data_IF_721592179899
#
_entry.id   IF_721592179899
#
_cell.length_a   1.000
_cell.length_b   1.000
_cell.length_c   1.000
_cell.angle_alpha   90.00
_cell.angle_beta   90.00
_cell.angle_gamma   90.00
#
_symmetry.space_group_name_H-M   'P 1'
#
loop_
_entity.id
_entity.type
_entity.pdbx_description
1 polymer ?
#
# COMPACT_ATOMS: atom_id res chain seq x y z
N UNK A 1 19.65 2.77 39.93
CA UNK A 1 18.05 3.22 39.95
C UNK A 1 17.47 2.34 39.14
N UNK A 2 16.37 1.81 39.31
CA UNK A 2 15.57 0.89 38.26
C UNK A 2 14.58 1.85 37.67
N UNK A 3 14.68 2.45 36.41
CA UNK A 3 13.16 2.63 35.77
C UNK A 3 12.05 2.62 35.83
N UNK A 4 11.31 2.79 36.69
CA UNK A 4 9.43 2.19 36.54
C UNK A 4 8.95 2.24 35.56
N UNK A 5 7.87 1.50 36.01
CA UNK A 5 6.70 0.59 34.51
C UNK A 5 6.36 1.79 34.04
N UNK A 6 5.69 3.09 35.08
CA UNK A 6 5.22 4.34 34.73
C UNK A 6 6.04 5.16 33.89
N UNK A 7 7.26 5.28 34.44
CA UNK A 7 8.30 5.82 33.46
C UNK A 7 8.80 5.49 32.18
N UNK A 8 8.96 4.30 31.82
CA UNK A 8 8.97 3.21 30.84
C UNK A 8 8.04 4.06 29.91
N UNK A 9 6.60 3.61 30.04
CA UNK A 9 5.85 3.93 29.36
C UNK A 9 5.90 5.56 28.56
N UNK A 10 6.32 6.57 30.36
CA UNK A 10 6.12 8.03 29.59
C UNK A 10 7.81 8.38 28.70
N UNK A 11 8.49 7.44 28.57
CA UNK A 11 9.73 7.19 27.76
C UNK A 11 9.12 7.09 26.06
N UNK A 12 8.09 5.77 26.21
CA UNK A 12 7.88 5.17 25.04
C UNK A 12 6.90 6.22 24.09
N UNK A 13 5.74 6.81 25.01
CA UNK A 13 4.71 7.78 24.45
C UNK A 13 5.80 9.02 24.24
N UNK A 14 6.70 9.36 24.90
CA UNK A 14 7.48 10.64 24.07
C UNK A 14 8.18 10.32 23.06
N UNK A 15 8.62 9.30 22.80
CA UNK A 15 9.19 8.78 21.58
C UNK A 15 8.41 8.54 20.38
N UNK A 16 7.07 8.10 20.45
CA UNK A 16 6.44 7.94 19.74
C UNK A 16 5.95 9.24 19.32
N UNK A 17 5.41 9.78 20.05
CA UNK A 17 5.17 11.52 19.44
C UNK A 17 6.38 12.26 18.58
N UNK A 18 7.71 12.26 19.15
CA UNK A 18 8.75 12.85 18.55
C UNK A 18 8.95 12.25 16.81
N UNK A 19 8.62 10.88 16.74
CA UNK A 19 8.28 10.36 15.89
C UNK A 19 7.77 11.05 14.65
N UNK A 20 6.59 10.82 15.09
CA UNK A 20 5.02 11.38 14.41
C UNK A 20 5.37 12.86 13.96
N UNK A 21 5.81 13.96 14.97
CA UNK A 21 6.01 15.07 14.52
C UNK A 21 7.19 15.12 13.50
N UNK A 22 8.73 14.40 13.34
CA UNK A 22 9.25 14.36 12.67
C UNK A 22 8.84 14.20 11.25
N UNK A 23 7.90 13.31 11.04
CA UNK A 23 7.14 12.35 9.62
C UNK A 23 6.00 13.53 9.55
N UNK A 24 5.28 14.16 10.23
CA UNK A 24 4.71 15.30 10.09
C UNK A 24 5.57 16.61 9.46
N UNK A 25 6.54 16.82 9.84
CA UNK A 25 7.49 18.08 9.86
C UNK A 25 8.03 17.72 8.20
N UNK A 26 8.33 16.39 7.96
CA UNK A 26 8.99 15.64 6.63
C UNK A 26 8.20 16.09 5.67
N UNK A 27 6.57 15.10 6.04
CA UNK A 27 5.74 15.64 5.00
C UNK A 27 5.18 17.26 4.29
N UNK A 28 4.98 17.80 5.35
CA UNK A 28 4.84 19.45 5.35
C UNK A 28 6.30 20.29 4.61
N UNK A 29 7.20 19.61 4.47
CA UNK A 29 8.83 20.75 3.54
C UNK A 29 8.32 19.65 2.38
N UNK A 30 8.29 18.56 2.14
CA UNK A 30 8.51 18.02 0.97
C UNK A 30 7.26 18.35 -0.05
N UNK A 31 6.03 18.46 0.64
CA UNK A 31 4.62 18.96 0.53
C UNK A 31 4.17 17.49 -0.15
N UNK A 32 4.40 16.36 0.65
CA UNK A 32 3.94 15.07 0.34
C UNK A 32 2.26 14.70 1.41
N UNK A 33 2.08 15.52 1.80
CA UNK A 33 0.94 15.81 2.51
C UNK A 33 -0.29 16.43 1.52
N UNK A 34 0.44 16.77 -0.06
CA UNK A 34 -0.77 17.88 -0.98
C UNK A 34 -1.74 16.10 -1.31
N UNK A 35 -3.02 16.73 -1.58
CA UNK A 35 -4.09 15.72 -1.96
C UNK A 35 -3.68 15.25 -3.42
N UNK A 36 -3.98 14.09 -3.74
CA UNK A 36 -3.21 13.29 -5.06
C UNK A 36 -4.53 14.07 -6.23
N UNK A 37 -6.25 13.74 -5.39
CA UNK A 37 -7.46 14.03 -6.27
C UNK A 37 -7.16 15.37 -6.63
N UNK A 38 -6.68 16.48 -6.19
CA UNK A 38 -6.41 17.49 -6.85
C UNK A 38 -5.96 17.64 -8.38
N UNK A 39 -5.27 16.62 -8.71
CA UNK A 39 -4.64 16.40 -9.96
C UNK A 39 -5.88 14.93 -11.10
N UNK A 40 -6.55 14.66 -10.58
CA UNK A 40 -7.42 13.90 -11.26
C UNK A 40 -8.80 14.20 -11.33
N UNK A 41 -9.68 15.40 -10.39
CA UNK A 41 -10.62 15.49 -10.53
C UNK A 41 -11.13 16.67 -10.89
N UNK A 42 -12.16 16.80 -12.03
CA UNK A 42 -12.00 17.94 -12.70
C UNK A 42 -12.87 19.36 -11.48
N UNK A 43 -12.99 20.50 -11.88
CA UNK A 43 -13.47 21.45 -11.68
C UNK A 43 -15.13 21.23 -10.52
N UNK A 44 -15.99 20.03 -11.22
CA UNK A 44 -16.93 19.95 -10.79
C UNK A 44 -16.59 19.13 -9.65
N UNK A 45 -15.71 18.20 -9.31
CA UNK A 45 -15.24 17.42 -8.37
C UNK A 45 -15.64 15.90 -9.31
N UNK A 46 -15.21 15.68 -10.42
CA UNK A 46 -15.81 14.37 -11.14
C UNK A 46 -14.45 13.82 -11.07
N UNK A 47 -14.22 12.52 -10.85
CA UNK A 47 -13.26 11.70 -11.45
C UNK A 47 -12.69 12.02 -13.12
N UNK A 48 -11.60 11.81 -13.62
CA UNK A 48 -11.33 11.49 -15.33
C UNK A 48 -10.46 10.17 -15.57
N UNK A 49 -10.66 9.38 -15.95
CA UNK A 49 -9.27 8.25 -15.96
C UNK A 49 -8.27 8.88 -16.91
N UNK A 50 -8.63 9.99 -18.28
CA UNK A 50 -7.57 10.57 -18.95
C UNK A 50 -6.65 11.68 -17.86
N UNK A 51 -6.80 11.94 -16.39
CA UNK A 51 -6.49 13.15 -15.68
C UNK A 51 -5.19 12.06 -14.84
N UNK A 52 -6.05 10.98 -14.45
CA UNK A 52 -4.99 10.04 -13.54
C UNK A 52 -3.55 9.44 -14.62
N UNK A 53 -4.33 9.19 -16.06
CA UNK A 53 -3.60 8.30 -16.52
C UNK A 53 -2.19 9.47 -17.10
N UNK A 54 -2.62 11.06 -17.49
CA UNK A 54 -1.48 12.17 -17.50
C UNK A 54 -0.46 12.28 -16.36
N UNK A 55 -1.30 12.05 -14.79
CA UNK A 55 -0.62 11.75 -13.46
C UNK A 55 0.52 10.86 -13.52
N UNK A 56 -0.01 9.61 -13.67
CA UNK A 56 0.77 8.57 -13.91
C UNK A 56 1.92 8.84 -14.85
N UNK A 57 1.84 9.70 -16.10
CA UNK A 57 2.45 9.94 -16.60
C UNK A 57 3.74 10.20 -16.14
N UNK A 58 3.71 11.52 -15.92
CA UNK A 58 4.12 13.04 -15.59
C UNK A 58 5.10 12.36 -14.15
N UNK A 59 4.38 11.33 -13.23
CA UNK A 59 5.43 10.97 -12.57
C UNK A 59 6.37 9.78 -13.00
N UNK A 60 6.06 9.32 -13.40
CA UNK A 60 7.08 7.82 -14.11
C UNK A 60 8.30 9.27 -14.61
N UNK A 61 7.50 9.97 -15.40
CA UNK A 61 8.94 10.74 -15.93
C UNK A 61 9.82 11.21 -14.97
N UNK A 62 9.33 11.41 -13.94
CA UNK A 62 10.03 11.80 -12.65
C UNK A 62 10.88 11.18 -12.01
N UNK A 63 9.97 9.93 -12.38
CA UNK A 63 11.15 8.85 -11.37
C UNK A 63 12.30 8.12 -12.26
N UNK A 64 12.00 8.52 -13.75
CA UNK A 64 13.08 8.75 -14.67
C UNK A 64 13.93 9.15 -14.43
N UNK A 65 13.94 10.25 -14.00
CA UNK A 65 14.80 11.53 -14.24
C UNK A 65 15.49 11.63 -13.04
N UNK A 66 15.20 11.33 -11.82
CA UNK A 66 15.45 10.97 -10.68
C UNK A 66 16.81 9.79 -10.63
N UNK A 67 16.21 8.81 -11.32
CA UNK A 67 17.06 7.43 -11.14
C UNK A 67 18.16 7.77 -12.28
N UNK A 68 18.23 8.27 -13.33
CA UNK A 68 18.65 9.11 -13.97
C UNK A 68 20.16 9.70 -13.22
N UNK A 69 19.66 10.58 -12.67
CA UNK A 69 20.58 11.67 -11.96
C UNK A 69 21.21 11.00 -10.91
N UNK A 70 20.82 10.05 -10.19
CA UNK A 70 21.36 9.25 -9.28
C UNK A 70 22.03 8.09 -9.59
N UNK A 71 22.09 7.48 -10.83
CA UNK A 71 22.64 5.74 -11.58
C UNK A 71 21.65 5.20 -11.17
N UNK A 72 20.86 5.05 -10.80
CA UNK A 72 19.93 3.95 -10.00
C UNK A 72 19.26 2.98 -10.99
N UNK A 73 19.77 3.48 -12.37
CA UNK A 73 19.06 2.72 -13.70
C UNK A 73 20.51 1.71 -14.02
N UNK A 74 20.22 0.16 -13.77
CA UNK A 74 21.47 -0.88 -14.16
C UNK A 74 21.74 -0.55 -15.59
N UNK A 75 23.19 -0.56 -16.49
CA UNK A 75 23.67 -0.72 -17.55
C UNK A 75 23.23 -2.07 -17.99
N UNK A 76 22.86 -2.49 -19.39
CA UNK A 76 23.58 -3.92 -19.94
C UNK A 76 24.88 -3.87 -20.46
N UNK A 77 26.02 -4.39 -20.10
CA UNK A 77 27.31 -5.08 -20.04
C UNK A 77 27.07 -4.67 -22.01
N UNK A 78 28.59 -3.41 -22.33
CA UNK A 78 28.39 -2.98 -23.15
C UNK A 78 27.29 -2.22 -24.21
N UNK A 79 26.08 -1.46 -23.28
CA UNK A 79 25.96 -0.61 -24.05
C UNK A 79 26.39 0.36 -23.58
N UNK A 80 26.12 1.67 -24.51
CA UNK A 80 26.96 3.05 -24.61
C UNK A 80 25.70 4.40 -24.63
N UNK A 81 24.46 3.41 -24.68
CA UNK A 81 23.49 4.38 -24.38
C UNK A 81 23.36 4.90 -22.69
N UNK A 82 22.25 6.29 -22.49
CA UNK A 82 22.11 6.15 -21.13
C UNK A 82 20.76 5.02 -20.81
N UNK A 83 21.29 4.69 -19.47
CA UNK A 83 20.34 3.85 -18.82
C UNK A 83 18.98 4.35 -18.47
N UNK A 84 18.06 3.70 -19.02
CA UNK A 84 16.64 3.89 -18.72
C UNK A 84 15.70 3.32 -17.99
N UNK A 85 15.13 3.50 -17.26
CA UNK A 85 14.52 2.66 -16.42
C UNK A 85 13.24 1.58 -17.48
N UNK A 86 14.04 0.42 -16.81
CA UNK A 86 13.41 -0.67 -17.60
C UNK A 86 12.31 -0.64 -17.89
N UNK A 87 11.51 -1.40 -19.15
CA UNK A 87 10.48 -1.28 -19.81
C UNK A 87 9.22 -1.89 -18.96
N UNK A 88 10.01 -3.41 -17.92
CA UNK A 88 9.06 -4.23 -17.64
C UNK A 88 8.52 -3.53 -16.10
N UNK A 89 9.72 -2.74 -15.35
CA UNK A 89 9.46 -1.54 -14.38
C UNK A 89 8.47 -0.54 -14.63
N UNK A 90 8.38 0.42 -15.91
CA UNK A 90 7.66 0.92 -16.27
C UNK A 90 6.43 0.45 -16.11
N UNK A 91 6.16 -0.07 -16.88
CA UNK A 91 4.54 -0.86 -16.63
C UNK A 91 4.45 -1.09 -15.14
N UNK A 92 5.54 -2.58 -14.57
CA UNK A 92 4.70 -2.09 -12.96
C UNK A 92 4.35 -0.83 -11.99
N UNK A 93 5.04 0.08 -12.58
CA UNK A 93 4.90 1.37 -11.71
C UNK A 93 3.93 2.41 -12.57
N UNK A 94 3.01 2.01 -13.75
CA UNK A 94 2.15 2.48 -14.26
C UNK A 94 0.97 1.68 -13.26
N UNK A 95 0.78 1.21 -13.20
CA UNK A 95 -0.25 0.02 -12.80
C UNK A 95 -0.21 -0.12 -11.08
N UNK A 96 0.68 0.30 -10.96
CA UNK A 96 1.00 0.56 -9.35
C UNK A 96 0.22 1.66 -8.85
N UNK A 97 0.62 2.93 -9.93
CA UNK A 97 0.43 4.04 -9.95
C UNK A 97 -1.09 4.37 -9.43
N UNK A 98 -1.74 3.83 -10.97
CA UNK A 98 -3.26 3.51 -11.43
C UNK A 98 -3.56 3.44 -10.25
N UNK A 99 -3.78 2.09 -9.65
CA UNK A 99 -4.52 1.20 -8.70
C UNK A 99 -4.15 2.18 -7.39
N UNK A 100 -3.13 2.37 -6.99
CA UNK A 100 -3.30 2.80 -5.45
C UNK A 100 -4.04 4.31 -5.34
N UNK A 101 -3.45 5.31 -6.46
CA UNK A 101 -4.28 6.40 -6.69
C UNK A 101 -5.92 6.68 -6.89
N UNK A 102 -6.24 5.42 -7.79
CA UNK A 102 -7.66 5.28 -7.73
C UNK A 102 -8.51 4.69 -7.02
N UNK A 103 -7.92 4.08 -5.63
CA UNK A 103 -8.32 3.64 -4.47
C UNK A 103 -7.87 4.81 -3.54
N UNK A 104 -6.98 5.30 -3.39
CA UNK A 104 -7.00 6.24 -2.70
C UNK A 104 -8.08 7.56 -2.95
N UNK A 105 -8.57 7.77 -4.31
CA UNK A 105 -9.65 8.43 -4.38
C UNK A 105 -10.90 8.35 -4.34
N UNK A 106 -11.59 6.94 -3.44
CA UNK A 106 -12.33 5.93 -3.63
C UNK A 106 -12.68 6.29 -2.73
N UNK A 107 -14.29 6.01 -2.36
CA UNK A 107 -14.60 5.87 -0.98
C UNK A 107 -14.27 4.29 -0.58
N UNK A 108 -13.12 4.29 0.01
CA UNK A 108 -12.58 2.69 0.61
C UNK A 108 -13.20 2.31 2.14
N UNK A 109 -14.44 3.20 2.58
CA UNK A 109 -14.65 2.86 4.04
C UNK A 109 -15.09 1.48 4.23
N UNK A 110 -15.24 0.77 3.84
CA UNK A 110 -16.25 -0.63 3.68
C UNK A 110 -15.18 -1.88 3.75
N UNK A 111 -13.89 -1.49 3.34
CA UNK A 111 -12.81 -2.34 3.83
C UNK A 111 -11.88 -2.32 5.15
N UNK A 112 -12.61 -0.80 6.24
CA UNK A 112 -11.93 -0.84 7.80
C UNK A 112 -11.59 -1.56 8.27
N UNK A 113 -12.65 -2.70 8.62
CA UNK A 113 -12.50 -4.13 9.49
C UNK A 113 -11.18 -5.33 8.32
N UNK A 114 -10.85 -4.64 7.34
CA UNK A 114 -9.15 -5.17 7.14
C UNK A 114 -8.41 -4.06 7.10
N UNK A 115 -8.47 -3.16 6.72
CA UNK A 115 -7.35 -2.27 6.76
C UNK A 115 -6.93 -2.15 8.18
N UNK A 116 -6.22 -2.13 8.64
CA UNK A 116 -5.46 -0.89 10.48
C UNK A 116 -5.44 0.74 9.97
N UNK A 117 -5.52 1.03 9.15
CA UNK A 117 -5.60 2.94 8.54
C UNK A 117 -6.29 3.14 7.55
N UNK A 118 -7.03 4.20 7.72
CA UNK A 118 -8.31 4.11 6.86
C UNK A 118 -6.73 4.99 5.00
N UNK A 119 -7.57 4.72 4.03
CA UNK A 119 -6.97 5.24 2.35
C UNK A 119 -6.90 7.13 3.25
N UNK A 120 -5.58 7.75 2.71
CA UNK A 120 -5.41 9.27 3.01
C UNK A 120 -4.80 9.31 1.62
N UNK A 121 -5.92 10.78 1.63
CA UNK A 121 -6.04 11.18 -0.25
C UNK A 121 -4.39 12.32 0.15
N UNK A 122 -3.13 11.47 0.07
CA UNK A 122 -1.76 12.52 -0.22
C UNK A 122 -0.73 11.27 -0.57
N UNK A 123 0.22 12.18 -1.53
CA UNK A 123 1.29 11.64 -1.66
C UNK A 123 2.39 10.57 -0.57
N UNK A 124 2.07 11.47 0.47
CA UNK A 124 2.69 10.20 1.97
C UNK A 124 2.25 8.64 1.92
N UNK A 125 0.95 8.56 1.67
CA UNK A 125 0.58 7.58 1.45
C UNK A 125 0.86 6.35 0.48
N UNK A 126 1.26 6.54 -1.08
CA UNK A 126 1.78 6.34 -2.40
C UNK A 126 2.94 5.94 -1.59
N UNK A 127 3.66 6.92 -1.13
CA UNK A 127 5.39 6.31 -0.83
C UNK A 127 5.18 5.08 0.34
N UNK A 128 4.10 5.25 1.74
CA UNK A 128 3.98 4.44 3.04
C UNK A 128 3.91 3.06 1.96
N UNK A 129 3.14 2.99 0.64
CA UNK A 129 2.45 1.33 0.38
C UNK A 129 3.80 1.10 -0.65
N UNK A 130 4.95 1.95 -1.13
CA UNK A 130 6.13 1.67 -1.83
C UNK A 130 7.18 0.84 -1.35
N UNK A 131 6.85 1.43 0.55
CA UNK A 131 7.48 0.79 1.34
C UNK A 131 7.28 -0.95 1.28
N UNK A 132 5.76 -1.16 1.22
CA UNK A 132 5.38 -2.67 1.45
C UNK A 132 5.82 -3.14 0.98
N UNK A 133 5.41 -2.51 -0.50
CA UNK A 133 5.93 -3.09 -1.69
C UNK A 133 7.24 -3.60 -2.33
N UNK A 134 8.27 -2.95 -1.61
CA UNK A 134 9.92 -2.80 -1.32
C UNK A 134 10.02 -4.18 -0.76
N UNK A 135 9.73 -4.01 0.85
CA UNK A 135 9.78 -5.23 1.34
C UNK A 135 9.18 -6.41 1.31
N UNK A 136 8.26 -6.56 0.31
CA UNK A 136 7.86 -7.96 -0.39
C UNK A 136 8.86 -8.20 -1.42
N UNK A 137 9.08 -7.47 -2.36
CA UNK A 137 9.67 -7.50 -3.50
C UNK A 137 11.29 -8.07 -3.56
N UNK A 138 11.73 -7.94 -2.24
CA UNK A 138 12.92 -8.45 -2.26
C UNK A 138 12.65 -9.96 -0.71
N UNK A 139 11.68 -10.37 -0.64
CA UNK A 139 11.40 -11.52 0.06
C UNK A 139 12.08 -12.67 -0.94
N UNK A 140 12.34 -13.71 -0.28
CA UNK A 140 12.74 -15.13 -1.02
C UNK A 140 11.40 -15.82 -1.75
N UNK A 141 11.61 -15.78 -3.23
CA UNK A 141 10.33 -16.73 -4.02
C UNK A 141 9.33 -17.37 -2.99
N UNK A 142 9.75 -18.37 -2.19
CA UNK A 142 8.79 -18.87 -1.71
C UNK A 142 8.22 -17.80 -0.51
N UNK A 143 8.74 -16.92 0.24
CA UNK A 143 8.10 -16.16 0.81
C UNK A 143 6.76 -15.63 0.24
N UNK A 144 7.17 -14.58 -1.01
CA UNK A 144 6.74 -13.97 -2.27
C UNK A 144 5.30 -15.06 -2.50
N UNK A 145 5.47 -16.10 -3.34
CA UNK A 145 4.17 -16.92 -3.42
C UNK A 145 3.58 -17.40 -1.89
N UNK A 146 3.98 -17.91 -0.88
CA UNK A 146 2.86 -17.99 0.43
C UNK A 146 2.61 -16.61 0.72
N UNK A 147 2.70 -15.55 0.40
CA UNK A 147 1.54 -14.29 0.31
C UNK A 147 0.71 -14.44 -1.01
N UNK A 148 1.13 -14.37 -1.98
CA UNK A 148 0.30 -14.98 -2.86
C UNK A 148 -0.75 -15.91 -2.61
N UNK A 149 -0.46 -17.42 -2.24
CA UNK A 149 -1.29 -18.53 -1.98
C UNK A 149 -2.33 -17.43 -1.19
N UNK A 150 -1.79 -17.12 -0.29
CA UNK A 150 -2.50 -17.12 1.20
C UNK A 150 -3.32 -15.57 0.52
N UNK A 151 -3.47 -14.86 -0.05
CA UNK A 151 -4.32 -13.99 -0.73
C UNK A 151 -5.12 -14.50 -1.79
N UNK A 152 -4.58 -15.41 -2.80
CA UNK A 152 -5.88 -16.04 -3.52
C UNK A 152 -6.37 -17.27 -3.54
N UNK A 153 -6.09 -18.48 -1.87
CA UNK A 153 -6.82 -19.24 -1.43
C UNK A 153 -7.38 -19.18 -0.31
N UNK A 154 -7.20 -18.37 0.79
CA UNK A 154 -7.35 -17.82 2.01
C UNK A 154 -8.14 -16.66 2.68
N UNK A 155 -9.15 -16.92 3.10
CA UNK A 155 -9.73 -15.82 3.69
C UNK A 155 -8.61 -14.97 4.41
N UNK A 156 -7.13 -14.82 4.56
CA UNK A 156 -5.84 -14.34 4.89
C UNK A 156 -5.76 -12.91 4.77
N UNK A 157 -6.54 -12.26 4.41
CA UNK A 157 -6.95 -10.77 4.21
C UNK A 157 -7.05 -9.96 5.31
N UNK A 158 -6.10 -10.14 6.10
CA UNK A 158 -5.68 -9.46 7.53
C UNK A 158 -4.61 -8.66 8.32
N UNK A 159 -3.31 -8.87 7.80
CA UNK A 159 -2.19 -8.04 8.00
C UNK A 159 -2.15 -6.85 7.19
N UNK A 160 -3.36 -6.45 6.40
CA UNK A 160 -3.59 -5.22 6.15
C UNK A 160 -2.47 -4.90 4.70
N UNK A 161 -1.96 -5.75 3.68
CA UNK A 161 -1.00 -5.76 2.58
C UNK A 161 -1.49 -4.73 1.64
N UNK A 162 -0.96 -4.07 1.17
CA UNK A 162 -1.22 -3.62 -0.31
C UNK A 162 -2.19 -4.57 -1.12
N UNK A 163 -1.63 -5.37 -1.47
CA UNK A 163 -1.78 -6.32 -2.69
C UNK A 163 -3.36 -6.97 -1.91
N UNK A 164 -3.67 -7.00 -0.83
CA UNK A 164 -4.74 -7.42 -0.13
C UNK A 164 -6.22 -6.77 -0.48
N UNK A 165 -5.78 -5.46 -0.42
CA UNK A 165 -6.45 -3.90 -0.69
C UNK A 165 -7.04 -4.10 -2.18
N UNK A 166 -5.71 -4.23 -2.54
CA UNK A 166 -6.58 -4.25 -4.57
C UNK A 166 -7.24 -5.32 -4.84
N UNK A 167 -6.54 -6.62 -3.89
CA UNK A 167 -7.87 -7.71 -4.18
C UNK A 167 -9.44 -7.71 -3.53
N UNK A 168 -9.19 -6.96 -2.61
CA UNK A 168 -10.98 -6.42 -2.34
C UNK A 168 -11.62 -5.71 -3.34
N UNK A 169 -10.64 -4.70 -4.05
CA UNK A 169 -10.93 -3.38 -4.43
C UNK A 169 -12.07 -4.75 -5.76
N UNK A 170 -10.76 -5.25 -6.45
CA UNK A 170 -10.76 -5.85 -7.90
C UNK A 170 -12.01 -6.83 -7.60
N UNK A 171 -12.13 -7.90 -6.66
CA UNK A 171 -13.50 -9.05 -6.46
C UNK A 171 -14.55 -8.30 -6.14
N UNK A 172 -14.60 -7.53 -5.28
CA UNK A 172 -15.87 -6.27 -5.17
C UNK A 172 -16.32 -5.68 -6.20
N UNK A 173 -15.73 -5.22 -7.74
CA UNK A 173 -16.18 -4.36 -8.63
C UNK A 173 -16.24 -5.90 -9.60
N UNK A 174 -15.48 -6.91 -9.38
CA UNK A 174 -15.55 -8.28 -10.82
C UNK A 174 -16.75 -9.27 -10.19
N UNK A 175 -17.00 -9.37 -9.25
CA UNK A 175 -17.86 -10.31 -8.60
C UNK A 175 -17.42 -11.59 -9.17
N UNK A 176 -16.22 -11.77 -8.52
CA UNK A 176 -15.17 -12.96 -8.95
C UNK A 176 -14.06 -13.38 -8.37
N UNK A 177 -14.03 -14.27 -7.72
CA UNK A 177 -12.35 -14.54 -7.04
C UNK A 177 -11.14 -14.41 -7.47
N UNK A 178 -10.32 -13.66 -6.81
CA UNK A 178 -8.63 -13.69 -7.55
C UNK A 178 -8.11 -14.96 -8.06
N UNK A 179 -8.77 -15.65 -7.58
CA UNK A 179 -7.53 -17.08 -7.67
C UNK A 179 -8.13 -17.33 -8.98
N UNK A 180 -9.15 -17.01 -9.48
CA UNK A 180 -9.73 -17.42 -11.25
C UNK A 180 -8.67 -16.84 -12.13
N UNK A 181 -7.72 -15.68 -11.92
CA UNK A 181 -6.52 -14.68 -11.90
C UNK A 181 -5.48 -15.43 -12.54
N UNK A 182 -5.53 -16.56 -11.74
CA UNK A 182 -4.06 -17.09 -11.60
C UNK A 182 -3.70 -17.37 -12.68
N UNK A 183 -1.91 -17.14 -13.69
CA UNK A 183 -1.99 -18.02 -14.51
C UNK A 183 -1.16 -19.37 -14.42
N UNK A 184 -1.17 -20.28 -15.67
CA UNK A 184 -0.62 -21.65 -15.23
C UNK A 184 0.25 -22.29 -14.72
N UNK A 185 1.30 -20.68 -14.63
CA UNK A 185 2.87 -20.60 -14.64
C UNK A 185 2.71 -20.26 -12.99
N UNK A 186 2.17 -19.38 -12.57
CA UNK A 186 1.93 -18.85 -11.12
C UNK A 186 1.19 -19.58 -10.42
N UNK A 187 -0.03 -20.44 -10.64
CA UNK A 187 -0.50 -21.56 -10.23
C UNK A 187 0.55 -23.15 -9.85
N UNK A 188 1.19 -23.24 -10.56
CA UNK A 188 2.63 -24.22 -10.64
C UNK A 188 3.27 -23.58 -9.98
N UNK A 189 3.75 -22.17 -10.02
CA UNK A 189 4.61 -22.25 -8.80
C UNK A 189 4.23 -21.93 -6.77
N UNK A 190 2.79 -21.74 -6.89
CA UNK A 190 2.16 -21.93 -5.97
C UNK A 190 2.16 -23.32 -5.39
N UNK A 191 1.61 -24.26 -6.17
CA UNK A 191 1.56 -25.66 -5.59
C UNK A 191 3.15 -26.00 -5.27
N UNK A 192 4.29 -25.56 -5.69
CA UNK A 192 5.66 -26.47 -6.17
C UNK A 192 6.23 -25.47 -4.72
N UNK A 193 6.22 -24.13 -4.33
CA UNK A 193 6.27 -23.41 -3.41
C UNK A 193 6.06 -23.16 -2.04
N UNK A 194 4.25 -23.77 -2.54
CA UNK A 194 3.76 -23.76 -1.01
C UNK A 194 2.70 -25.11 -0.77
N UNK A 195 3.15 -26.21 -1.64
CA UNK A 195 2.64 -27.90 -1.34
C UNK A 195 2.56 -28.28 -0.27
N UNK A 196 3.44 -28.01 0.73
CA UNK A 196 3.55 -28.77 1.86
C UNK A 196 2.13 -27.88 2.82
N UNK A 197 2.31 -26.41 2.50
CA UNK A 197 1.45 -26.20 3.29
C UNK A 197 -0.60 -25.83 2.59
N UNK A 198 -0.37 -26.32 1.43
CA UNK A 198 -1.72 -26.86 1.07
C UNK A 198 -1.85 -28.01 1.56
N UNK A 199 -1.09 -29.05 1.06
CA UNK A 199 -1.39 -30.18 2.14
C UNK A 199 -1.71 -30.81 3.59
N UNK A 200 -1.28 -29.50 4.30
CA UNK A 200 -1.39 -29.08 5.69
C UNK A 200 -2.21 -29.26 5.81
N UNK A 201 -3.34 -28.14 5.00
CA UNK A 201 -4.42 -27.25 4.95
C UNK A 201 -5.28 -28.08 4.62
N UNK A 202 -5.47 -28.73 3.42
CA UNK A 202 -6.06 -30.10 2.99
C UNK A 202 -6.65 -30.44 3.56
N UNK A 203 -5.65 -31.05 5.21
CA UNK A 203 -5.76 -32.10 5.88
C UNK A 203 -6.69 -31.68 7.44
N UNK A 204 -5.99 -30.20 7.02
CA UNK A 204 -6.88 -29.60 8.62
C UNK A 204 -8.30 -29.08 8.07
N UNK A 205 -8.65 -29.07 6.64
CA UNK A 205 -10.26 -28.49 5.73
C UNK A 205 -11.03 -29.89 5.81
N UNK A 206 -10.35 -31.20 6.27
CA UNK A 206 -10.48 -32.72 6.19
C UNK A 206 -11.69 -33.14 7.48
N UNK A 207 -10.00 -32.29 8.06
CA UNK A 207 -10.02 -32.50 9.64
C UNK A 207 -11.87 -31.80 10.28
N UNK A 208 -11.31 -30.09 9.87
CA UNK A 208 -12.26 -29.56 10.13
C UNK A 208 -14.03 -29.92 9.66
N UNK A 209 -13.69 -30.68 8.60
CA UNK A 209 -15.24 -31.00 7.95
C UNK A 209 -15.63 -32.11 8.12
N UNK A 210 -14.23 -33.05 9.18
CA UNK A 210 -15.05 -34.23 10.01
C UNK A 210 -15.88 -33.41 11.69
N UNK A 211 -15.11 -32.36 12.06
CA UNK A 211 -15.60 -31.90 12.92
C UNK A 211 -16.45 -30.55 13.50
N UNK A 212 -17.21 -30.01 12.25
CA UNK A 212 -18.01 -29.28 11.83
C UNK A 212 -19.31 -29.94 12.87
N UNK A 213 -19.83 -29.07 13.69
CA UNK A 213 -21.37 -29.11 14.32
C UNK A 213 -22.14 -29.42 13.48
N UNK A 214 -22.55 -30.33 13.46
CA UNK A 214 -23.78 -30.28 12.34
C UNK A 214 -25.08 -29.16 12.01
N UNK A 215 -25.69 -28.83 11.11
CA UNK A 215 -26.42 -27.60 11.19
C UNK A 215 -27.52 -27.67 12.50
N UNK A 216 -27.75 -29.10 12.84
CA UNK A 216 -28.26 -28.86 14.46
C UNK A 216 -27.98 -28.48 15.55
N UNK A 217 -26.50 -28.26 15.42
CA UNK A 217 -25.82 -28.34 16.77
C UNK A 217 -24.75 -26.70 16.53
N UNK A 218 -25.14 -26.34 15.26
CA UNK A 218 -24.83 -24.82 14.69
C UNK A 218 -26.07 -24.19 15.26
N UNK A 219 -27.45 -24.41 14.90
CA UNK A 219 -28.32 -23.82 15.57
C UNK A 219 -28.42 -23.16 16.93
N UNK A 220 -27.87 -24.97 17.48
CA UNK A 220 -28.15 -25.49 18.89
C UNK A 220 -27.45 -24.26 19.74
N UNK A 221 -26.06 -24.42 19.19
CA UNK A 221 -25.01 -23.38 19.69
C UNK A 221 -25.06 -21.68 19.56
N UNK A 222 -25.31 -21.52 18.28
CA UNK A 222 -26.13 -20.12 17.77
C UNK A 222 -27.20 -19.69 19.11
N UNK A 223 -28.51 -20.31 19.17
CA UNK A 223 -29.34 -20.54 19.81
C UNK A 223 -29.28 -20.14 21.48
N UNK A 224 -27.76 -20.79 22.19
CA UNK A 224 -27.04 -20.83 23.38
C UNK A 224 -25.87 -19.26 23.77
N UNK A 225 -26.12 -18.44 21.91
CA UNK A 225 -25.33 -17.12 21.77
C UNK A 225 -26.25 -16.22 21.90
N UNK A 226 -27.78 -16.73 22.30
CA UNK A 226 -28.74 -15.40 21.95
C UNK A 226 -28.42 -15.04 23.56
N UNK A 227 -28.57 -13.60 23.95
CA UNK A 227 -29.13 -12.22 23.40
C UNK A 227 -28.39 -11.25 24.04
N UNK A 228 -27.11 -10.60 23.69
CA UNK A 228 -26.37 -9.29 23.95
C UNK A 228 -27.19 -8.86 22.51
N UNK A 229 -28.66 -8.34 22.59
CA UNK A 229 -28.88 -7.80 21.57
C UNK A 229 -28.64 -5.96 21.06
N UNK A 230 -28.02 -5.72 22.21
CA UNK A 230 -26.80 -4.46 21.80
C UNK A 230 -25.72 -4.74 21.28
N UNK A 231 -25.40 -6.11 21.44
CA UNK A 231 -23.92 -6.35 20.66
C UNK A 231 -24.53 -6.80 19.09
N UNK A 232 -25.63 -7.94 18.52
CA UNK A 232 -26.15 -8.52 17.50
C UNK A 232 -26.72 -7.19 16.58
N UNK A 233 -27.48 -6.40 17.69
CA UNK A 233 -27.64 -4.79 16.78
C UNK A 233 -26.52 -3.91 16.07
N UNK A 234 -25.69 -4.01 16.62
CA UNK A 234 -24.18 -3.21 16.73
C UNK A 234 -23.77 -4.43 15.09
N UNK A 235 -23.58 -5.63 15.49
CA UNK A 235 -23.13 -5.99 14.08
C UNK A 235 -24.12 -6.31 12.89
N UNK A 236 -25.27 -6.42 13.64
CA UNK A 236 -26.05 -5.73 12.00
C UNK A 236 -26.08 -4.29 11.15
N UNK A 237 -25.81 -3.58 12.52
CA UNK A 237 -25.51 -1.96 11.80
C UNK A 237 -24.11 -1.94 11.40
N UNK A 238 -23.38 -2.42 11.73
CA UNK A 238 -21.75 -2.43 11.12
C UNK A 238 -21.93 -3.55 9.82
N UNK A 239 -22.63 -4.55 10.04
CA UNK A 239 -22.56 -5.14 8.62
C UNK A 239 -23.04 -4.29 7.72
N UNK A 240 -24.22 -3.98 7.60
CA UNK A 240 -25.70 -3.27 6.80
C UNK A 240 -24.22 -1.63 6.15
N UNK A 241 -23.84 -1.18 7.34
CA UNK A 241 -22.67 0.36 6.81
C UNK A 241 -22.11 -0.73 5.81
N UNK A 242 -21.12 -1.47 6.55
CA UNK A 242 -20.19 -2.24 5.19
C UNK A 242 -20.60 -2.11 4.56
N UNK A 243 -21.45 -3.04 4.04
CA UNK A 243 -22.73 -3.63 2.69
C UNK A 243 -23.45 -2.38 1.74
N UNK A 244 -23.55 -1.55 2.37
CA UNK A 244 -24.24 0.17 1.81
C UNK A 244 -23.04 0.97 1.07
N UNK A 245 -21.55 1.04 2.14
CA UNK A 245 -20.40 1.40 1.43
C UNK A 245 -19.87 0.63 0.49
N UNK A 246 -20.00 -0.32 0.45
CA UNK A 246 -18.90 -1.44 -0.92
C UNK A 246 -20.23 -1.33 -2.11
N UNK A 247 -21.57 -1.58 -1.76
CA UNK A 247 -22.25 -1.20 -3.40
C UNK A 247 -22.08 -0.01 -3.55
N UNK A 248 -22.30 1.53 -2.58
CA UNK A 248 -21.69 2.67 -3.22
C UNK A 248 -20.63 2.86 -3.91
N UNK A 249 -19.08 2.15 -3.19
CA UNK A 249 -18.02 2.18 -4.03
C UNK A 249 -18.36 1.06 -5.26
N UNK A 250 -19.09 0.45 -5.71
CA UNK A 250 -19.12 -0.21 -6.62
C UNK A 250 -19.75 0.12 -7.63
N UNK A 251 -21.20 0.91 -7.41
CA UNK A 251 -21.94 2.11 -8.02
C UNK A 251 -21.26 3.38 -8.79
N UNK A 252 -20.27 3.79 -7.84
CA UNK A 252 -19.40 5.08 -7.67
C UNK A 252 -18.27 4.90 -9.11
N UNK A 253 -17.81 4.00 -8.62
CA UNK A 253 -16.51 3.60 -9.28
C UNK A 253 -16.09 3.65 -10.94
N UNK A 254 -15.94 4.58 -11.36
CA UNK A 254 -15.85 4.44 -12.73
C UNK A 254 -14.56 3.72 -13.12
N UNK A 255 -14.61 3.08 -14.60
CA UNK A 255 -13.80 2.55 -15.51
C UNK A 255 -13.16 1.40 -14.28
N UNK A 256 -14.13 0.44 -13.56
CA UNK A 256 -14.00 -0.74 -13.18
C UNK A 256 -12.86 -2.06 -13.84
N UNK A 257 -13.22 -1.80 -15.27
CA UNK A 257 -12.85 -2.94 -16.26
C UNK A 257 -11.13 -2.19 -16.15
N UNK A 258 -10.93 -1.27 -16.44
CA UNK A 258 -9.56 -0.58 -16.48
C UNK A 258 -8.68 -0.85 -15.06
N UNK A 259 -9.14 -0.55 -13.84
CA UNK A 259 -8.92 -0.89 -12.60
C UNK A 259 -8.41 -2.29 -12.71
N UNK A 260 -9.11 -3.67 -13.12
CA UNK A 260 -9.28 -4.79 -12.83
C UNK A 260 -8.31 -5.39 -14.01
N UNK A 261 -8.49 -4.80 -15.01
CA UNK A 261 -7.00 -5.28 -16.21
C UNK A 261 -5.92 -5.12 -15.70
N UNK A 262 -5.65 -3.59 -15.33
CA UNK A 262 -4.36 -3.07 -15.11
C UNK A 262 -3.83 -3.42 -13.78
N UNK A 263 -4.53 -4.23 -12.40
CA UNK A 263 -4.46 -4.59 -11.22
C UNK A 263 -4.07 -6.20 -11.58
N UNK A 264 -4.62 -7.28 -12.66
CA UNK A 264 -4.13 -8.25 -12.83
C UNK A 264 -2.72 -8.52 -14.02
N UNK A 265 -2.63 -7.60 -14.84
CA UNK A 265 -1.33 -7.15 -15.04
C UNK A 265 -0.06 -7.01 -14.09
N UNK A 266 -0.55 -5.82 -13.06
CA UNK A 266 0.50 -5.45 -11.83
C UNK A 266 0.87 -6.83 -11.17
N UNK A 267 -0.16 -7.45 -10.61
CA UNK A 267 0.43 -8.70 -10.44
C UNK A 267 1.04 -10.07 -10.74
N UNK A 268 1.05 -10.04 -12.76
CA UNK A 268 1.35 -10.85 -13.32
C UNK A 268 2.82 -10.14 -13.19
N UNK A 269 3.26 -9.11 -13.60
CA UNK A 269 4.51 -8.48 -13.62
C UNK A 269 5.07 -8.50 -12.14
N UNK A 270 4.58 -8.12 -11.27
CA UNK A 270 5.57 -8.46 -9.66
C UNK A 270 5.77 -10.29 -9.39
N UNK A 271 4.79 -11.10 -9.87
CA UNK A 271 5.26 -12.22 -9.49
C UNK A 271 6.20 -13.06 -10.64
N UNK A 272 6.25 -12.88 -11.58
CA UNK A 272 6.41 -13.47 -12.72
C UNK A 272 7.42 -12.96 -13.66
N UNK A 273 8.03 -11.58 -13.64
CA UNK A 273 8.59 -11.09 -14.75
C UNK A 273 9.33 -10.14 -13.57
N UNK A 274 9.37 -10.48 -12.58
CA UNK A 274 10.79 -9.57 -11.73
C UNK A 274 12.23 -9.92 -12.30
N UNK A 275 12.10 -11.15 -12.91
CA UNK A 275 13.72 -11.84 -13.26
C UNK A 275 14.57 -11.17 -14.33
N UNK A 276 15.87 -10.73 -13.07
CA UNK A 276 16.51 -10.25 -14.08
C UNK A 276 17.53 -8.94 -13.26
N UNK A 277 18.82 -8.72 -12.96
CA UNK A 277 19.39 -8.08 -12.48
C UNK A 277 18.63 -6.45 -12.45
N UNK A 278 18.53 -6.04 -13.53
CA UNK A 278 17.84 -4.60 -13.55
C UNK A 278 16.72 -4.25 -12.60
N UNK A 279 15.28 -5.53 -13.02
CA UNK A 279 14.31 -5.58 -12.41
C UNK A 279 14.77 -5.54 -11.03
N UNK A 280 15.85 -6.76 -10.19
CA UNK A 280 15.72 -7.14 -8.74
C UNK A 280 16.18 -5.71 -8.36
N UNK A 281 17.31 -5.14 -8.92
CA UNK A 281 17.81 -3.73 -8.35
C UNK A 281 17.26 -2.48 -7.83
N UNK A 282 16.22 -2.24 -9.31
CA UNK A 282 14.98 -1.47 -9.39
C UNK A 282 14.19 -1.41 -8.47
N UNK A 283 13.57 -2.72 -7.94
CA UNK A 283 12.85 -3.00 -6.89
C UNK A 283 13.55 -3.02 -5.63
N UNK A 284 14.57 -3.34 -5.43
CA UNK A 284 15.64 -3.11 -4.28
C UNK A 284 15.32 -1.54 -3.93
N UNK A 285 14.93 -0.80 -4.57
CA UNK A 285 15.17 0.98 -4.62
C UNK A 285 13.74 1.67 -4.34
N UNK A 286 12.53 0.69 -4.32
CA UNK A 286 11.32 0.75 -5.10
C UNK A 286 11.01 2.34 -4.16
N UNK A 287 10.93 2.61 -3.14
CA UNK A 287 10.55 3.61 -2.17
C UNK A 287 11.52 4.49 -2.21
N UNK A 288 12.92 4.63 -2.49
CA UNK A 288 13.88 5.66 -2.92
C UNK A 288 13.22 6.14 -3.99
N UNK A 289 12.97 5.26 -4.87
CA UNK A 289 12.43 5.36 -6.51
C UNK A 289 11.44 6.33 -6.42
N UNK A 290 10.65 5.95 -5.60
CA UNK A 290 8.86 6.52 -5.28
C UNK A 290 9.41 7.86 -4.61
N UNK A 291 10.16 8.24 -3.77
CA UNK A 291 10.17 9.08 -2.28
C UNK A 291 10.78 10.49 -4.05
N UNK A 292 11.64 9.81 -4.94
CA UNK A 292 12.64 11.04 -5.43
C UNK A 292 11.44 11.08 -6.69
N UNK A 293 10.68 10.55 -7.11
CA UNK A 293 9.50 10.47 -7.98
C UNK A 293 8.74 11.44 -7.86
N UNK A 294 8.38 11.82 -6.42
CA UNK A 294 7.22 12.33 -5.65
C UNK A 294 8.03 13.95 -5.14
N UNK A 295 8.80 13.80 -5.15
CA UNK A 295 9.67 15.26 -4.64
C UNK A 295 10.41 15.66 -5.85
N UNK A 296 10.68 15.41 -6.93
CA UNK A 296 10.98 16.09 -8.33
C UNK A 296 9.44 16.52 -8.96
N UNK A 297 8.10 15.70 -8.76
CA UNK A 297 7.04 15.98 -8.88
C UNK A 297 6.72 17.60 -8.38
N UNK A 298 6.62 16.89 -6.88
CA UNK A 298 5.84 18.28 -5.94
C UNK A 298 6.68 19.47 -6.08
N UNK A 299 8.48 19.54 -6.63
CA UNK A 299 9.62 20.60 -6.43
C UNK A 299 9.17 21.25 -7.71
N UNK A 300 8.59 20.47 -9.72
CA UNK A 300 8.42 21.67 -10.21
C UNK A 300 7.15 22.19 -10.09
N UNK A 301 6.48 21.90 -9.29
CA UNK A 301 4.65 22.78 -8.89
C UNK A 301 4.67 23.59 -8.29
N UNK A 302 6.15 23.66 -7.83
CA UNK A 302 6.17 24.69 -6.61
C UNK A 302 5.13 24.07 -5.43
N UNK A 303 5.46 22.90 -5.17
CA UNK A 303 4.26 22.40 -3.48
C UNK A 303 5.22 21.81 -2.81
N UNK A 304 6.78 21.70 -2.84
CA UNK A 304 7.43 21.77 -2.09
C UNK A 304 8.32 22.96 -1.36
N UNK A 305 8.75 22.87 -0.50
CA UNK A 305 9.15 24.14 0.27
C UNK A 305 10.95 24.03 -0.21
N UNK A 306 11.46 22.88 -0.72
CA UNK A 306 12.67 23.13 -1.41
C UNK A 306 12.84 24.05 -2.62
N UNK A 307 11.47 24.39 -3.06
CA UNK A 307 11.44 25.10 -4.34
C UNK A 307 11.52 26.86 -3.89
N UNK A 308 11.24 26.94 -2.35
CA UNK A 308 11.08 28.50 -2.11
C UNK A 308 12.30 28.32 -0.71
N UNK A 309 13.75 28.61 -1.26
CA UNK A 309 14.59 28.88 -0.44
C UNK A 309 14.50 29.47 0.69
N UNK A 310 13.91 30.48 0.38
CA UNK A 310 13.69 31.41 1.63
C UNK A 310 12.93 31.37 3.10
N UNK A 311 11.88 30.29 2.74
CA UNK A 311 10.97 29.37 3.44
C UNK A 311 11.63 28.32 4.01
N UNK A 312 12.63 27.90 3.04
CA UNK A 312 12.96 26.19 3.84
C UNK A 312 14.36 27.13 4.58
N UNK A 313 15.18 28.38 4.57
CA UNK A 313 16.29 28.51 5.42
C UNK A 313 15.33 29.08 6.52
N UNK A 314 14.65 29.61 6.44
CA UNK A 314 13.56 30.19 7.60
C UNK A 314 12.98 29.23 8.60
N UNK A 315 12.23 27.92 7.87
CA UNK A 315 12.48 26.44 8.68
C UNK A 315 13.45 25.90 9.38
N UNK A 316 14.20 25.78 8.31
CA UNK A 316 15.84 25.07 8.92
C UNK A 316 16.63 25.77 10.38
N UNK A 317 16.33 27.19 9.88
CA UNK A 317 17.22 28.06 10.96
C UNK A 317 16.21 28.15 12.30
N UNK A 318 15.40 27.98 11.76
CA UNK A 318 13.83 27.58 13.62
C UNK A 318 14.11 26.29 14.37
N UNK A 319 14.10 25.38 13.40
CA UNK A 319 14.71 23.34 13.77
C UNK A 319 16.23 23.72 14.74
N UNK A 320 16.90 24.55 13.73
CA UNK A 320 18.32 24.08 14.54
C UNK A 320 18.35 25.00 15.32
N UNK A 321 18.35 26.57 15.37
CA UNK A 321 17.63 27.32 17.15
C UNK A 321 16.98 26.40 18.43
N UNK A 322 16.26 25.55 17.96
CA UNK A 322 15.63 24.79 18.80
C UNK A 322 16.53 23.54 19.45
N UNK A 323 16.77 23.31 18.44
CA UNK A 323 17.80 21.58 18.50
C UNK A 323 19.38 22.42 19.38
N UNK A 324 19.44 23.80 19.00
CA UNK A 324 20.72 24.23 19.92
C UNK A 324 20.66 24.53 21.20
N UNK A 325 19.40 25.36 21.83
CA UNK A 325 18.45 25.08 22.54
C UNK A 325 18.24 23.80 23.20
N UNK A 326 17.83 23.16 22.66
CA UNK A 326 17.99 21.66 23.31
C UNK A 326 19.25 21.00 24.03
N UNK A 327 20.13 21.41 23.29
CA UNK A 327 21.48 21.08 23.74
C UNK A 327 22.06 21.50 24.72
N UNK A 328 22.43 23.18 25.02
CA UNK A 328 22.31 23.95 26.08
C UNK A 328 21.59 23.45 27.36
N UNK A 329 20.25 23.48 26.99
CA UNK A 329 20.03 22.34 28.65
C UNK A 329 20.13 21.06 29.24
N UNK A 330 21.01 20.80 28.06
CA UNK A 330 21.44 18.94 28.93
C UNK A 330 22.83 19.46 29.30
N UNK A 331 23.45 20.64 29.01
CA UNK A 331 25.13 20.99 29.85
C UNK A 331 24.26 21.54 31.05
N UNK A 332 23.11 21.95 31.36
CA UNK A 332 22.83 22.65 32.60
C UNK A 332 22.31 21.98 33.73
N UNK A 333 22.61 20.36 33.44
CA UNK A 333 21.76 19.32 33.99
C UNK A 333 23.38 18.57 34.52
#
# INVERSE_FOLDING_TARGET
>A
MRISEKEWENIDFRKKKYRQLKAALDEAVTGRDNKVSAFVLCEDGRYSTEALDRLVDELIKSMDEYGNRHNMWLKALGDENEAGMPEKFREFVSDYLYCIIRLMISNMDWVEKVLTWPFEDSFQQILSHAVEVRRLAIKSDVAKFCELWGESYYCGRGDGSLFDIFTLAYESLKDVDISTTLTPEMRSMVEKLCGEQNAAYEEYLKEAEEDVMSDVEIDAALSELDEDEEYNQYMDEMLERTENSENEFKRTFIDAEVYCQRYIRLREIFYMELDGDEMNHAMAEFDDLVEGMIDVFLCRRGMSLYVDVKEFVRSYTCIKKQIDRIKELRWEV
#
